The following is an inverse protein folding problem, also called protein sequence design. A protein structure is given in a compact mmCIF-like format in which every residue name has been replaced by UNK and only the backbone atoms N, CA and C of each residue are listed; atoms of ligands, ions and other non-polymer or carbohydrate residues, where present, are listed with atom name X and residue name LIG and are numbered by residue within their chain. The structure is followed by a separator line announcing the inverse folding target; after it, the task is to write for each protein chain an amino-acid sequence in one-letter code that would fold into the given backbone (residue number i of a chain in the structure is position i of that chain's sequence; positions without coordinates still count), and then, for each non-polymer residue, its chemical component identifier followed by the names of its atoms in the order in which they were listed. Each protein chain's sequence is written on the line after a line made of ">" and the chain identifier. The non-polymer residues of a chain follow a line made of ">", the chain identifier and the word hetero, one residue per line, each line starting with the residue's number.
data_IF_249077394898
#
_entry.id   IF_249077394898
#
_cell.length_a   1.000
_cell.length_b   1.000
_cell.length_c   1.000
_cell.angle_alpha   90.00
_cell.angle_beta   90.00
_cell.angle_gamma   90.00
#
_symmetry.space_group_name_H-M   'P 1'
#
loop_
_entity.id
_entity.type
_entity.pdbx_description
1 polymer ?
#
# COMPACT_ATOMS: atom_id res chain seq x y z
N UNK A 1 17.54 -19.62 -2.47
CA UNK A 1 18.66 -19.47 -1.33
C UNK A 1 19.01 -18.25 -1.58
N UNK A 2 18.72 -16.71 -0.95
CA UNK A 2 18.73 -15.05 -1.26
C UNK A 2 17.64 -14.62 0.17
N UNK A 3 18.34 -13.60 0.79
CA UNK A 3 17.85 -13.12 1.97
C UNK A 3 17.83 -11.20 1.74
N UNK A 4 17.32 -10.22 2.35
CA UNK A 4 17.48 -8.95 2.20
C UNK A 4 16.69 -8.49 0.56
N UNK A 5 16.63 -9.33 -0.72
CA UNK A 5 16.01 -8.71 -2.03
C UNK A 5 14.73 -7.82 -1.60
N UNK A 6 14.78 -6.43 -1.99
CA UNK A 6 13.97 -5.39 -2.00
C UNK A 6 13.96 -5.08 -3.54
N UNK A 7 12.60 -5.37 -3.77
CA UNK A 7 12.44 -4.48 -5.40
C UNK A 7 10.97 -3.16 -4.94
N UNK A 8 10.75 -2.67 -5.50
CA UNK A 8 10.03 -1.15 -5.53
C UNK A 8 8.32 -1.85 -5.84
N UNK A 9 8.62 -3.30 -6.77
CA UNK A 9 7.14 -3.49 -6.65
C UNK A 9 6.64 -4.71 -5.74
N UNK A 10 7.51 -4.75 -4.68
CA UNK A 10 7.52 -6.06 -3.95
C UNK A 10 6.69 -5.40 -2.26
N UNK A 11 5.64 -5.31 -2.31
CA UNK A 11 4.91 -4.91 -0.58
C UNK A 11 5.59 -5.44 0.18
N UNK A 12 6.94 -4.06 0.97
CA UNK A 12 7.15 -4.89 2.45
C UNK A 12 6.51 -4.03 3.50
N UNK A 13 6.76 -4.96 4.50
CA UNK A 13 6.14 -4.68 6.06
C UNK A 13 5.80 -5.38 7.02
N UNK A 14 6.02 -5.33 8.32
CA UNK A 14 5.65 -6.02 9.54
C UNK A 14 4.94 -7.22 9.78
N UNK A 15 4.65 -7.78 10.78
CA UNK A 15 3.66 -8.61 10.91
C UNK A 15 3.46 -8.98 12.52
N UNK A 16 2.18 -8.41 12.82
CA UNK A 16 1.97 -8.50 14.49
C UNK A 16 2.18 -7.44 15.03
N UNK A 17 3.11 -7.27 15.80
CA UNK A 17 3.95 -6.63 16.74
C UNK A 17 5.07 -5.59 15.87
N UNK A 18 5.11 -6.37 14.93
CA UNK A 18 6.44 -5.57 13.80
C UNK A 18 6.01 -4.32 13.08
N UNK A 19 4.16 -4.01 13.45
CA UNK A 19 4.10 -2.97 12.50
C UNK A 19 3.01 -3.10 11.77
N UNK A 20 2.19 -1.94 11.40
CA UNK A 20 0.86 -2.13 10.33
C UNK A 20 1.44 -1.29 9.23
N UNK A 21 0.37 -1.81 8.20
CA UNK A 21 0.54 -1.28 6.74
C UNK A 21 1.96 -1.99 5.81
N UNK A 22 2.10 -1.61 4.97
CA UNK A 22 2.70 -1.95 3.65
C UNK A 22 3.08 -0.61 3.23
N UNK A 23 4.41 -0.90 2.89
CA UNK A 23 5.59 0.55 2.19
C UNK A 23 5.81 -0.61 0.75
N UNK A 24 6.49 0.20 -0.49
CA UNK A 24 6.87 -0.36 -2.02
C UNK A 24 5.55 -1.13 -2.21
N UNK A 25 5.06 -1.11 -3.63
CA UNK A 25 4.29 -1.70 -4.22
C UNK A 25 2.96 -1.08 -4.22
N UNK A 26 2.01 -1.43 -5.13
CA UNK A 26 0.61 -0.45 -4.91
C UNK A 26 0.24 -0.40 -3.82
N UNK A 27 0.14 -1.39 -2.92
CA UNK A 27 0.02 -0.89 -1.59
C UNK A 27 -0.14 0.17 -0.83
N UNK A 28 1.16 0.73 -1.06
CA UNK A 28 2.58 1.85 -0.46
C UNK A 28 1.38 3.05 -1.10
N UNK A 29 0.97 2.93 -2.61
CA UNK A 29 0.26 4.20 -3.19
C UNK A 29 -0.92 4.49 -2.29
N UNK A 30 -1.49 3.29 -2.37
CA UNK A 30 -3.08 3.41 -1.58
C UNK A 30 -2.92 3.75 -0.37
N UNK A 31 -1.81 4.08 0.89
CA UNK A 31 -1.86 4.37 1.77
C UNK A 31 -1.57 5.67 1.62
N UNK A 32 -1.05 5.96 1.01
CA UNK A 32 -0.74 7.46 0.89
C UNK A 32 -2.01 8.16 -0.19
N UNK A 33 -2.82 7.79 -0.08
CA UNK A 33 -4.03 8.26 -1.58
C UNK A 33 -5.78 8.00 -0.12
N UNK A 34 -6.40 8.63 -0.41
CA UNK A 34 -7.44 8.30 0.58
C UNK A 34 -8.64 8.36 -0.61
N UNK A 35 -9.38 7.19 -0.40
CA UNK A 35 -10.55 7.18 -1.64
C UNK A 35 -11.73 8.19 -1.57
N UNK A 36 -11.75 9.21 -2.70
CA UNK A 36 -12.70 10.18 -2.37
C UNK A 36 -13.94 9.83 -2.90
N UNK A 37 -15.57 9.63 -2.95
CA UNK A 37 -16.64 9.48 -3.49
C UNK A 37 -17.20 11.00 -4.23
N UNK A 38 -17.30 11.19 -5.83
CA UNK A 38 -18.15 12.05 -5.79
C UNK A 38 -19.50 11.20 -6.48
N UNK A 39 -20.52 12.27 -6.35
CA UNK A 39 -22.10 11.96 -6.85
C UNK A 39 -22.18 13.42 -8.03
N UNK A 40 -22.57 12.43 -9.15
CA UNK A 40 -22.83 13.41 -9.81
C UNK A 40 -24.43 13.04 -10.39
N UNK A 41 -25.58 14.18 -10.32
CA UNK A 41 -26.86 14.35 -10.67
C UNK A 41 -26.83 14.83 -12.26
N UNK A 42 -27.21 14.22 -13.23
CA UNK A 42 -27.33 14.75 -14.93
C UNK A 42 -28.08 15.42 -15.16
N UNK A 43 -29.27 15.23 -14.17
CA UNK A 43 -30.62 16.08 -14.77
C UNK A 43 -31.93 15.02 -15.99
#
# INVERSE_FOLDING_TARGET
>A
NTYGLMDASLPFGGYKSSGFGRELGMHAIEHYTELKTVWLNMG
#
